data_IF_136349838799
#
_entry.id   IF_136349838799
#
_cell.length_a   1.000
_cell.length_b   1.000
_cell.length_c   1.000
_cell.angle_alpha   90.00
_cell.angle_beta   90.00
_cell.angle_gamma   90.00
#
_symmetry.space_group_name_H-M   'P 1'
#
loop_
_entity.id
_entity.type
_entity.pdbx_description
1 polymer ?
#
# COMPACT_ATOMS: atom_id res chain seq x y z
N UNK A 1 -25.01 -25.11 52.99
CA UNK A 1 -24.73 -24.23 52.73
C UNK A 1 -23.56 -23.63 51.93
N UNK A 2 -23.47 -23.00 50.95
CA UNK A 2 -22.84 -22.60 50.15
C UNK A 2 -21.50 -23.51 50.00
N UNK A 3 -21.15 -24.08 48.13
CA UNK A 3 -20.32 -24.84 47.95
C UNK A 3 -19.89 -23.42 46.21
N UNK A 4 -18.98 -22.55 46.50
CA UNK A 4 -18.47 -21.83 45.60
C UNK A 4 -18.12 -22.70 44.32
N UNK A 5 -18.79 -22.11 43.02
CA UNK A 5 -18.11 -22.65 42.14
C UNK A 5 -16.77 -22.16 42.02
N UNK A 6 -15.79 -23.00 41.55
CA UNK A 6 -14.70 -23.51 41.29
C UNK A 6 -13.99 -21.63 40.10
N UNK A 7 -12.99 -21.06 40.65
CA UNK A 7 -12.54 -20.16 39.45
C UNK A 7 -11.94 -20.48 38.27
N UNK A 8 -12.43 -21.92 38.14
CA UNK A 8 -11.60 -23.04 37.10
C UNK A 8 -12.61 -23.92 36.11
N UNK A 9 -13.99 -23.29 36.34
CA UNK A 9 -14.70 -23.08 35.41
C UNK A 9 -14.63 -21.85 34.09
N UNK A 10 -13.43 -21.78 33.85
CA UNK A 10 -13.00 -21.01 32.41
C UNK A 10 -13.49 -21.87 31.49
N UNK A 11 -14.92 -21.61 31.16
CA UNK A 11 -14.92 -21.94 30.00
C UNK A 11 -13.84 -22.65 29.10
N UNK A 12 -13.20 -24.01 28.66
CA UNK A 12 -12.56 -24.37 27.66
C UNK A 12 -12.23 -23.14 26.76
N UNK A 13 -10.77 -22.75 26.92
CA UNK A 13 -9.98 -21.98 25.75
C UNK A 13 -9.83 -22.53 24.73
N UNK A 14 -10.58 -23.86 24.26
CA UNK A 14 -11.15 -23.99 22.70
C UNK A 14 -11.46 -22.70 22.20
N UNK A 15 -10.95 -21.69 22.40
CA UNK A 15 -10.75 -20.63 21.93
C UNK A 15 -10.56 -21.42 20.47
N UNK A 16 -11.50 -21.39 19.78
CA UNK A 16 -11.33 -21.92 18.10
C UNK A 16 -10.26 -21.21 17.66
N UNK A 17 -9.30 -22.48 17.37
CA UNK A 17 -8.24 -21.78 16.01
C UNK A 17 -8.73 -21.66 15.30
N UNK A 18 -9.06 -20.52 14.11
CA UNK A 18 -9.60 -20.23 13.14
C UNK A 18 -8.98 -21.52 12.20
N UNK A 19 -8.90 -22.61 11.29
CA UNK A 19 -8.39 -23.06 10.70
C UNK A 19 -6.97 -22.76 10.16
N UNK A 20 -6.22 -23.06 10.96
CA UNK A 20 -4.84 -22.10 10.80
C UNK A 20 -4.13 -22.73 9.67
N UNK A 21 -4.31 -22.94 8.35
CA UNK A 21 -3.62 -23.79 7.55
C UNK A 21 -3.13 -22.91 6.57
N UNK A 22 -3.79 -21.60 6.37
CA UNK A 22 -3.49 -20.99 5.03
C UNK A 22 -3.33 -19.17 5.26
N UNK A 23 -3.03 -18.73 6.90
CA UNK A 23 -2.66 -17.33 7.13
C UNK A 23 -1.15 -17.36 7.24
N UNK A 24 -0.29 -16.25 6.79
CA UNK A 24 1.25 -15.77 7.59
C UNK A 24 1.16 -14.85 8.00
N UNK A 25 1.93 -14.52 9.20
CA UNK A 25 1.75 -13.29 9.90
C UNK A 25 2.44 -12.68 9.32
N UNK A 26 2.20 -11.19 9.06
CA UNK A 26 2.75 -10.00 8.02
C UNK A 26 4.47 -9.77 9.01
N UNK A 27 5.66 -9.70 8.35
CA UNK A 27 6.83 -9.76 8.80
C UNK A 27 7.24 -8.06 8.38
N UNK A 28 7.93 -7.55 8.89
CA UNK A 28 9.24 -6.60 7.89
C UNK A 28 9.59 -7.18 6.60
N UNK A 29 9.97 -8.42 6.45
CA UNK A 29 10.46 -8.60 5.53
C UNK A 29 9.29 -8.70 4.00
N UNK A 30 8.20 -8.96 4.56
CA UNK A 30 6.96 -9.37 3.60
C UNK A 30 6.67 -7.88 3.47
N UNK A 31 6.61 -6.94 4.18
CA UNK A 31 6.07 -5.55 3.88
C UNK A 31 7.35 -4.69 3.16
N UNK A 32 8.41 -5.25 3.27
CA UNK A 32 9.33 -4.31 2.42
C UNK A 32 9.36 -5.09 1.24
N UNK A 33 9.00 -6.12 0.59
CA UNK A 33 9.11 -6.73 -0.62
C UNK A 33 7.66 -5.94 -1.47
N UNK A 34 6.74 -6.13 -0.53
CA UNK A 34 5.33 -5.22 -1.56
C UNK A 34 5.59 -4.14 -1.38
N UNK A 35 6.24 -3.22 -0.40
CA UNK A 35 6.71 -1.63 -0.78
C UNK A 35 7.86 -1.58 -1.61
N UNK A 36 8.78 -2.58 -2.03
CA UNK A 36 9.56 -2.25 -3.29
C UNK A 36 9.10 -2.78 -4.42
N UNK A 37 8.07 -3.66 -4.54
CA UNK A 37 7.08 -3.75 -5.88
C UNK A 37 6.06 -3.16 -6.13
N UNK A 38 5.72 -1.91 -5.00
CA UNK A 38 4.77 -0.64 -5.10
C UNK A 38 5.91 0.31 -5.13
N UNK A 39 6.52 0.81 -4.89
CA UNK A 39 7.77 1.96 -4.56
C UNK A 39 8.23 2.01 -6.15
N UNK A 40 8.62 1.47 -6.64
CA UNK A 40 9.44 1.26 -7.97
C UNK A 40 8.40 1.77 -9.12
N UNK A 41 7.90 0.65 -9.76
CA UNK A 41 6.65 0.79 -10.71
C UNK A 41 6.35 2.20 -10.52
N UNK A 42 5.82 2.63 -9.57
CA UNK A 42 4.69 3.53 -9.04
C UNK A 42 5.65 4.76 -9.52
N UNK A 43 7.17 5.10 -8.70
CA UNK A 43 8.08 6.66 -9.07
C UNK A 43 8.45 6.80 -10.01
N UNK A 44 8.73 5.51 -10.99
CA UNK A 44 9.37 5.34 -12.27
C UNK A 44 8.08 6.04 -13.50
N UNK A 45 6.88 5.31 -13.05
CA UNK A 45 6.03 5.89 -14.32
C UNK A 45 5.58 7.33 -13.63
N UNK A 46 5.24 7.76 -12.65
CA UNK A 46 5.09 8.66 -12.11
C UNK A 46 5.95 9.96 -12.85
N UNK A 47 7.44 9.43 -12.56
CA UNK A 47 8.20 10.39 -12.81
C UNK A 47 8.47 10.22 -14.98
N UNK A 48 8.13 9.56 -15.34
CA UNK A 48 7.91 9.70 -16.69
C UNK A 48 6.98 10.67 -17.16
N UNK A 49 5.55 10.20 -16.82
CA UNK A 49 4.42 11.41 -16.84
C UNK A 49 4.65 12.24 -16.24
N UNK A 50 5.68 13.20 -15.37
CA UNK A 50 5.87 14.28 -15.11
C UNK A 50 6.58 15.12 -15.67
N UNK A 51 7.56 14.11 -16.24
CA UNK A 51 8.70 15.16 -16.82
C UNK A 51 7.68 15.14 -18.09
N UNK A 52 7.46 14.11 -19.19
CA UNK A 52 6.43 14.31 -20.19
C UNK A 52 5.32 15.59 -20.15
N UNK A 53 4.64 15.40 -19.06
CA UNK A 53 3.45 16.67 -18.94
C UNK A 53 4.06 18.03 -18.35
N UNK A 54 5.45 17.94 -18.00
CA UNK A 54 6.16 19.51 -17.84
C UNK A 54 6.77 19.88 -19.16
N UNK A 55 7.18 18.58 -19.82
CA UNK A 55 7.75 19.28 -21.08
C UNK A 55 6.11 19.78 -22.53
N UNK A 56 5.54 18.75 -22.30
CA UNK A 56 4.55 19.77 -22.98
C UNK A 56 3.71 20.78 -22.63
N UNK A 57 3.38 21.41 -20.92
CA UNK A 57 2.95 22.41 -20.59
C UNK A 57 3.93 23.40 -21.00
N UNK A 58 5.11 22.93 -21.23
CA UNK A 58 6.07 24.28 -21.43
C UNK A 58 5.93 24.76 -22.84
N UNK A 59 6.07 23.79 -23.88
CA UNK A 59 5.62 23.81 -25.14
C UNK A 59 4.21 24.73 -25.28
N UNK A 60 3.42 24.18 -24.63
CA UNK A 60 2.10 24.68 -24.93
C UNK A 60 2.26 26.33 -24.16
N UNK A 61 3.15 26.91 -23.56
CA UNK A 61 3.59 27.81 -22.79
C UNK A 61 4.05 28.98 -24.26
N UNK A 62 5.51 28.36 -24.56
CA UNK A 62 6.02 28.68 -25.56
C UNK A 62 5.15 29.37 -26.85
N UNK A 63 4.42 28.56 -26.97
CA UNK A 63 3.58 28.83 -28.27
C UNK A 63 1.94 29.65 -27.77
N UNK A 64 2.27 30.08 -27.12
CA UNK A 64 0.98 31.02 -26.93
C UNK A 64 -0.21 30.45 -26.25
N UNK A 65 -0.65 29.27 -26.40
CA UNK A 65 -1.56 28.48 -25.89
C UNK A 65 -2.39 28.64 -24.88
N UNK A 66 -1.12 28.60 -23.82
CA UNK A 66 -1.48 28.74 -22.24
C UNK A 66 -0.83 29.81 -21.61
N UNK A 67 -1.41 30.82 -20.42
CA UNK A 67 -1.64 31.67 -19.90
C UNK A 67 -0.16 31.16 -18.82
N UNK A 68 0.86 31.79 -18.58
CA UNK A 68 2.28 31.88 -17.83
C UNK A 68 1.45 31.07 -16.32
N UNK A 69 0.35 31.83 -15.52
CA UNK A 69 -0.29 31.71 -14.50
C UNK A 69 -1.15 30.16 -14.56
N UNK A 70 -1.51 29.54 -15.69
CA UNK A 70 -1.98 28.37 -15.71
C UNK A 70 -1.09 27.47 -15.75
N UNK A 71 0.17 27.75 -16.32
CA UNK A 71 1.27 27.11 -16.04
C UNK A 71 2.20 26.91 -14.73
N UNK A 72 2.39 27.76 -14.18
CA UNK A 72 2.87 28.28 -13.14
C UNK A 72 2.12 26.91 -11.67
N UNK A 73 0.34 27.28 -11.47
CA UNK A 73 -0.47 26.44 -10.83
C UNK A 73 -0.55 24.74 -11.30
N UNK A 74 -0.64 24.75 -12.97
CA UNK A 74 -0.21 23.11 -13.06
C UNK A 74 0.79 22.65 -12.87
N UNK A 75 1.79 23.59 -13.08
CA UNK A 75 3.28 23.24 -12.53
C UNK A 75 3.77 22.55 -10.96
N UNK A 76 2.76 23.24 -10.13
CA UNK A 76 2.38 23.24 -8.50
C UNK A 76 1.72 22.21 -8.41
N UNK A 77 0.51 21.72 -8.68
CA UNK A 77 -0.34 20.63 -8.68
C UNK A 77 -0.15 19.01 -9.52
N UNK A 78 0.47 19.62 -10.65
CA UNK A 78 0.31 18.16 -11.53
C UNK A 78 1.48 16.91 -11.08
N UNK A 79 2.57 16.89 -10.58
CA UNK A 79 3.13 16.23 -9.53
C UNK A 79 2.35 15.30 -8.75
N UNK A 80 1.41 16.03 -7.78
CA UNK A 80 0.70 15.40 -6.97
C UNK A 80 -0.87 14.64 -7.26
N UNK A 81 -1.31 15.25 -8.69
CA UNK A 81 -1.95 14.70 -9.56
C UNK A 81 -1.71 13.36 -10.46
N UNK A 82 -0.23 13.22 -10.84
CA UNK A 82 0.00 12.19 -10.86
C UNK A 82 0.45 11.40 -9.94
N UNK A 83 1.37 11.50 -9.13
CA UNK A 83 1.57 10.53 -8.49
C UNK A 83 0.46 9.23 -7.67
N UNK A 84 -0.78 10.64 -7.41
CA UNK A 84 -2.18 9.80 -6.53
C UNK A 84 -2.86 9.20 -7.59
N UNK A 85 -2.52 9.56 -9.19
CA UNK A 85 -3.51 9.08 -10.17
C UNK A 85 -2.85 7.41 -10.35
N UNK A 86 -1.35 7.36 -10.37
CA UNK A 86 -0.35 6.22 -10.49
C UNK A 86 -0.55 5.35 -9.08
N UNK A 87 -0.64 5.73 -8.15
CA UNK A 87 -0.84 5.19 -7.03
C UNK A 87 -2.15 4.34 -6.82
N UNK A 88 -3.03 4.74 -7.48
CA UNK A 88 -4.09 3.45 -7.67
C UNK A 88 -3.88 2.82 -8.30
N UNK A 89 -3.00 2.51 -9.34
CA UNK A 89 -2.79 1.47 -10.48
C UNK A 89 -1.89 0.37 -9.23
N UNK A 90 -0.94 1.43 -9.24
CA UNK A 90 0.28 0.43 -8.27
C UNK A 90 -0.89 -0.53 -7.02
N UNK A 91 -1.66 0.02 -6.22
CA UNK A 91 -2.27 -1.09 -5.38
C UNK A 91 -3.00 -1.79 -5.91
N UNK A 92 -3.67 -1.51 -7.04
CA UNK A 92 -4.48 -2.65 -7.71
C UNK A 92 -3.51 -3.85 -8.26
N UNK A 93 -2.43 -3.44 -8.77
CA UNK A 93 -1.38 -4.34 -9.11
C UNK A 93 -0.81 -5.14 -7.63
N UNK A 94 -0.71 -4.32 -6.93
CA UNK A 94 -0.34 -5.34 -6.00
C UNK A 94 -0.91 -6.12 -4.89
N UNK A 95 -2.05 -6.00 -4.87
CA UNK A 95 -3.78 -6.77 -4.48
C UNK A 95 -3.60 -8.14 -5.10
N UNK A 96 -3.13 -7.99 -6.68
CA UNK A 96 -3.32 -9.40 -7.28
C UNK A 96 -1.86 -9.75 -7.86
N UNK A 97 -0.96 -8.97 -7.44
CA UNK A 97 0.34 -9.82 -7.43
C UNK A 97 0.72 -11.23 -6.70
N UNK A 98 1.10 -12.27 -7.34
CA UNK A 98 1.63 -13.69 -6.73
C UNK A 98 3.21 -13.18 -6.30
N UNK A 99 3.96 -12.92 -5.24
CA UNK A 99 4.90 -13.28 -5.10
C UNK A 99 5.70 -14.68 -4.77
N UNK A 100 6.93 -14.72 -4.81
CA UNK A 100 7.05 -16.00 -4.41
C UNK A 100 6.85 -17.27 -3.93
N UNK A 101 6.53 -16.66 -2.43
CA UNK A 101 6.40 -17.32 -1.09
C UNK A 101 4.93 -17.32 -0.78
N UNK A 102 4.35 -15.79 -0.96
CA UNK A 102 3.18 -15.95 -0.42
C UNK A 102 2.28 -15.08 -1.44
N UNK A 103 1.09 -14.80 -0.93
CA UNK A 103 0.34 -13.70 -1.93
C UNK A 103 -1.31 -12.65 -1.18
N UNK A 104 -1.26 -11.54 -1.70
CA UNK A 104 -2.36 -11.10 -0.91
C UNK A 104 -3.67 -11.40 -1.16
N UNK A 105 -4.30 -11.76 -0.29
CA UNK A 105 -5.74 -12.20 -0.22
C UNK A 105 -6.68 -11.22 0.54
N UNK A 106 -7.74 -10.79 0.13
CA UNK A 106 -8.81 -9.99 0.52
C UNK A 106 -9.74 -11.39 1.29
N UNK A 107 -9.70 -11.34 2.63
CA UNK A 107 -10.13 -12.44 3.09
C UNK A 107 -11.75 -12.03 3.67
N UNK A 108 -12.96 -12.55 3.54
CA UNK A 108 -13.87 -12.23 4.68
C UNK A 108 -14.12 -11.77 6.29
N UNK A 109 -14.61 -10.70 6.64
CA UNK A 109 -14.25 -10.29 8.21
C UNK A 109 -14.57 -11.40 8.74
N UNK A 110 -15.77 -12.45 9.16
CA UNK A 110 -16.22 -13.44 9.70
C UNK A 110 -15.22 -14.86 10.15
N UNK A 111 -14.63 -14.90 11.07
CA UNK A 111 -13.78 -16.03 11.63
C UNK A 111 -13.68 -17.43 11.34
N UNK A 112 -15.17 -17.49 10.93
CA UNK A 112 -15.80 -18.91 10.64
C UNK A 112 -15.98 -19.27 9.34
N UNK A 113 -16.14 -18.23 8.23
CA UNK A 113 -15.95 -18.95 7.03
C UNK A 113 -14.48 -19.28 6.45
N UNK A 114 -14.35 -20.56 6.32
CA UNK A 114 -12.97 -20.91 5.71
C UNK A 114 -13.45 -20.19 3.77
N UNK A 115 -13.46 -19.11 3.67
CA UNK A 115 -14.07 -18.44 2.72
C UNK A 115 -13.08 -18.34 1.77
N UNK A 116 -13.36 -18.84 0.20
CA UNK A 116 -12.48 -18.53 -0.44
C UNK A 116 -12.13 -16.85 -0.55
N UNK A 117 -10.98 -16.74 -1.13
CA UNK A 117 -10.33 -15.50 -1.45
C UNK A 117 -11.44 -15.03 -1.90
N UNK A 118 -11.90 -13.09 -1.79
CA UNK A 118 -12.58 -12.49 -2.10
C UNK A 118 -11.95 -12.05 -3.47
N UNK A 119 -13.14 -11.78 -4.64
CA UNK A 119 -12.58 -11.33 -5.56
C UNK A 119 -11.84 -9.75 -5.75
N UNK A 120 -10.95 -9.21 -6.45
CA UNK A 120 -10.24 -8.30 -6.51
C UNK A 120 -11.51 -7.08 -7.17
N UNK A 121 -11.84 -6.53 -6.86
CA UNK A 121 -12.87 -5.43 -7.44
C UNK A 121 -12.26 -3.98 -7.16
N UNK A 122 -12.76 -3.10 -8.26
CA UNK A 122 -12.20 -1.93 -7.97
C UNK A 122 -12.71 -1.10 -7.20
N UNK A 123 -13.75 -1.20 -6.46
CA UNK A 123 -14.22 -0.28 -5.76
C UNK A 123 -13.71 -0.57 -4.24
N UNK A 124 -13.36 -2.26 -4.13
CA UNK A 124 -12.49 -2.19 -2.81
C UNK A 124 -11.32 -2.09 -2.96
N UNK A 125 -10.47 -1.92 -4.30
CA UNK A 125 -8.33 -1.25 -4.20
C UNK A 125 -8.89 0.22 -3.76
N UNK A 126 -9.84 1.03 -4.60
CA UNK A 126 -10.03 2.32 -4.23
C UNK A 126 -10.11 2.48 -2.89
N UNK A 127 -10.56 1.77 -2.30
CA UNK A 127 -11.17 1.92 -0.39
C UNK A 127 -9.66 1.64 -0.55
N UNK A 128 -9.36 0.61 -0.21
CA UNK A 128 -7.79 0.45 0.40
C UNK A 128 -6.80 1.38 -0.03
N UNK A 129 -6.47 1.80 -1.51
CA UNK A 129 -5.93 3.02 -2.01
C UNK A 129 -6.16 4.48 -1.22
N UNK A 130 -7.62 4.45 -0.95
CA UNK A 130 -8.02 5.93 -0.02
C UNK A 130 -8.08 6.00 1.35
N UNK A 131 -7.39 4.72 1.80
CA UNK A 131 -6.87 4.30 3.74
C UNK A 131 -5.35 4.86 3.42
N UNK A 132 -4.81 4.20 2.73
CA UNK A 132 -3.45 4.17 2.14
C UNK A 132 -3.17 6.13 1.86
N UNK A 133 -3.36 6.33 1.05
CA UNK A 133 -3.26 7.67 0.41
C UNK A 133 -3.13 9.37 1.86
N UNK A 134 -4.33 8.81 2.76
CA UNK A 134 -4.94 10.00 3.83
C UNK A 134 -3.61 9.10 4.54
N UNK A 135 -3.13 7.95 5.25
CA UNK A 135 -2.51 7.37 6.10
C UNK A 135 -0.82 8.28 6.26
N UNK A 136 -0.61 7.88 4.78
CA UNK A 136 1.05 8.53 4.36
C UNK A 136 1.13 10.04 4.51
N UNK A 137 -0.42 10.81 4.21
CA UNK A 137 -0.22 12.18 4.09
C UNK A 137 -0.15 12.76 5.34
N UNK A 138 -1.01 11.71 6.43
CA UNK A 138 -1.09 12.06 7.87
C UNK A 138 0.36 11.66 8.57
N UNK A 139 1.39 10.83 8.18
CA UNK A 139 2.36 10.27 8.56
C UNK A 139 3.52 11.15 8.06
N UNK A 140 3.37 11.85 6.93
CA UNK A 140 4.49 12.15 6.15
C UNK A 140 4.40 13.38 7.18
N UNK A 141 3.18 14.25 7.56
CA UNK A 141 2.65 15.31 7.73
C UNK A 141 3.97 15.40 9.55
N UNK A 142 3.25 14.12 9.92
CA UNK A 142 3.90 13.87 11.52
C UNK A 142 4.89 13.88 11.52
N UNK A 143 5.61 13.30 10.82
CA UNK A 143 7.06 12.92 10.79
C UNK A 143 8.33 14.30 10.27
N UNK A 144 7.42 15.21 9.30
CA UNK A 144 7.91 16.40 8.85
C UNK A 144 8.06 17.18 10.01
N UNK A 145 6.87 17.33 10.95
CA UNK A 145 6.57 18.17 11.61
C UNK A 145 7.41 17.72 13.06
N UNK A 146 7.37 16.64 13.43
CA UNK A 146 8.58 16.08 14.67
C UNK A 146 10.03 15.92 14.19
N UNK A 147 10.16 15.79 12.96
CA UNK A 147 11.31 15.67 12.59
C UNK A 147 12.00 17.22 12.07
N UNK A 148 11.22 18.11 12.05
CA UNK A 148 11.66 19.16 11.37
C UNK A 148 12.95 20.00 11.69
N UNK A 149 13.05 19.73 13.31
CA UNK A 149 13.98 20.64 13.60
C UNK A 149 15.80 19.88 13.24
N UNK A 150 15.16 18.62 13.96
CA UNK A 150 16.70 17.74 13.68
C UNK A 150 17.00 17.85 12.17
N UNK A 151 16.13 17.08 10.95
CA UNK A 151 15.98 17.00 9.79
C UNK A 151 16.37 18.08 9.13
N UNK A 152 15.97 19.31 9.18
CA UNK A 152 15.97 20.68 8.52
C UNK A 152 17.55 20.90 9.06
N UNK A 153 18.19 20.80 10.17
CA UNK A 153 19.42 21.31 10.31
C UNK A 153 20.29 20.24 9.77
N UNK A 154 19.89 18.80 9.99
CA UNK A 154 21.26 17.97 8.87
C UNK A 154 21.32 18.93 7.55
N UNK A 155 20.17 18.48 6.73
CA UNK A 155 20.20 18.91 5.56
C UNK A 155 20.38 20.33 5.51
N UNK A 156 20.01 21.36 5.92
CA UNK A 156 20.62 22.36 5.79
C UNK A 156 22.25 22.70 5.67
N UNK A 157 22.34 22.17 6.98
CA UNK A 157 24.34 22.00 6.83
C UNK A 157 24.93 21.02 5.92
N UNK A 158 24.57 20.12 5.47
CA UNK A 158 25.30 19.31 4.18
C UNK A 158 24.54 19.94 2.99
N UNK A 159 23.69 21.13 2.49
CA UNK A 159 23.58 21.33 1.16
C UNK A 159 24.36 22.40 1.51
N UNK A 160 24.63 23.40 2.84
CA UNK A 160 25.51 24.28 3.06
C UNK A 160 26.92 24.31 2.62
N UNK A 161 27.76 22.91 2.37
CA UNK A 161 28.68 22.25 1.66
C UNK A 161 29.10 22.70 -0.14
N UNK A 162 27.91 23.43 -0.29
CA UNK A 162 27.66 23.72 -1.49
C UNK A 162 28.00 22.92 -3.06
N UNK A 163 27.98 23.61 -4.08
CA UNK A 163 27.89 22.46 -5.23
C UNK A 163 26.58 21.61 -5.30
N UNK A 164 27.12 20.53 -5.92
CA UNK A 164 25.74 20.06 -6.62
C UNK A 164 24.91 19.15 -4.85
N UNK A 165 25.57 19.38 -4.01
CA UNK A 165 25.10 18.81 -2.46
C UNK A 165 24.02 19.95 -2.69
N UNK A 166 23.54 20.87 -2.75
CA UNK A 166 22.43 21.54 -2.98
C UNK A 166 21.37 21.17 -3.15
N UNK A 167 21.50 20.56 -3.70
CA UNK A 167 20.59 19.77 -5.05
C UNK A 167 20.32 18.35 -4.72
N UNK A 168 21.31 17.73 -4.01
CA UNK A 168 21.04 16.19 -3.60
C UNK A 168 20.39 15.90 -2.74
N UNK A 169 21.47 16.63 -1.34
CA UNK A 169 20.85 16.34 -0.07
C UNK A 169 19.22 16.66 -0.02
N UNK A 170 18.93 17.58 -0.49
CA UNK A 170 17.56 17.78 0.16
C UNK A 170 16.53 16.59 -1.12
N UNK A 171 17.15 16.54 -1.84
CA UNK A 171 16.15 15.28 -3.01
C UNK A 171 16.28 13.67 -2.25
N UNK A 172 17.55 13.48 -1.68
CA UNK A 172 17.57 12.14 -1.45
C UNK A 172 17.22 12.08 0.13
N UNK A 173 17.12 13.27 1.18
CA UNK A 173 16.51 13.24 2.28
C UNK A 173 15.05 12.79 1.76
N UNK A 174 14.45 13.82 1.47
CA UNK A 174 12.97 13.27 0.95
C UNK A 174 12.40 12.34 0.36
N UNK A 175 13.56 11.81 -0.44
CA UNK A 175 13.05 10.32 -1.19
C UNK A 175 13.22 9.33 0.03
N UNK A 176 14.45 9.51 0.89
CA UNK A 176 14.58 8.27 2.43
C UNK A 176 13.19 8.46 2.88
N UNK A 177 12.62 9.90 3.31
CA UNK A 177 11.64 9.80 4.20
C UNK A 177 10.39 9.35 3.62
N UNK A 178 9.91 9.50 2.39
CA UNK A 178 8.76 9.08 1.52
C UNK A 178 8.67 8.05 1.66
N UNK A 179 9.84 7.06 1.35
CA UNK A 179 9.97 5.49 1.42
C UNK A 179 9.66 4.89 2.73
N UNK A 180 10.40 5.79 3.67
CA UNK A 180 10.44 5.30 5.20
C UNK A 180 9.26 5.32 5.75
N UNK A 181 8.30 6.13 5.59
CA UNK A 181 6.91 6.37 5.89
C UNK A 181 6.09 5.57 4.87
N UNK A 182 6.12 5.43 3.64
CA UNK A 182 5.46 4.23 2.47
C UNK A 182 5.91 2.77 3.27
N UNK A 183 7.27 2.65 3.98
CA UNK A 183 6.82 1.16 4.25
C UNK A 183 6.45 0.88 5.16
N UNK A 184 6.41 2.17 6.05
CA UNK A 184 5.55 2.11 7.59
C UNK A 184 4.29 2.32 7.37
N UNK A 185 3.27 2.76 6.42
CA UNK A 185 2.25 2.55 6.32
C UNK A 185 1.10 1.33 5.75
N UNK A 186 2.18 0.81 4.72
CA UNK A 186 2.16 -0.30 4.06
C UNK A 186 2.01 -1.60 5.40
N UNK A 187 3.24 -2.02 5.83
CA UNK A 187 3.60 -2.76 6.85
C UNK A 187 2.21 -2.48 8.19
N UNK A 188 2.35 -1.29 8.59
CA UNK A 188 1.22 -1.03 9.74
C UNK A 188 0.11 -0.63 9.80
N UNK A 189 -0.33 -0.40 8.45
CA UNK A 189 -1.55 0.74 7.84
C UNK A 189 -2.68 -0.95 6.92
N UNK A 190 -1.95 -1.44 6.01
CA UNK A 190 -2.37 -2.06 5.27
C UNK A 190 -2.65 -3.82 5.58
N UNK A 191 -1.22 -4.29 6.22
CA UNK A 191 -1.86 -5.51 6.53
C UNK A 191 -1.85 -6.05 7.91
N UNK A 192 -2.43 -6.76 7.25
CA UNK A 192 -4.22 -7.31 8.72
C UNK A 192 -4.59 -6.28 9.06
N UNK A 193 -5.06 -5.19 8.42
CA UNK A 193 -5.85 -4.47 8.81
C UNK A 193 -6.97 -4.56 8.44
N UNK A 194 -8.26 -4.12 9.00
CA UNK A 194 -9.68 -4.96 8.59
C UNK A 194 -10.72 -3.49 7.96
N UNK A 195 -10.64 -4.00 6.72
CA UNK A 195 -10.91 -2.91 5.34
C UNK A 195 -12.95 -2.78 5.89
N UNK A 196 -13.27 -3.45 6.81
CA UNK A 196 -15.15 -3.31 7.00
C UNK A 196 -15.59 -4.60 6.84
N UNK A 197 -15.41 -4.63 5.27
CA UNK A 197 -16.09 -6.36 4.82
C UNK A 197 -15.06 -7.01 4.61
N UNK A 198 -14.06 -6.76 4.58
CA UNK A 198 -12.76 -7.91 4.31
C UNK A 198 -11.29 -7.65 5.37
N UNK A 199 -11.01 -8.00 5.44
CA UNK A 199 -9.44 -7.61 5.86
C UNK A 199 -8.31 -7.94 4.49
N UNK A 200 -7.18 -7.33 4.61
CA UNK A 200 -5.77 -7.96 3.93
C UNK A 200 -5.36 -8.66 4.58
N UNK A 201 -4.61 -10.10 4.08
CA UNK A 201 -3.91 -10.98 4.95
C UNK A 201 -2.88 -11.42 3.70
N UNK A 202 -1.86 -11.93 4.59
CA UNK A 202 -0.96 -12.81 3.44
C UNK A 202 -1.61 -14.52 3.28
N UNK A 203 -1.44 -15.04 2.00
CA UNK A 203 -2.18 -16.22 2.42
C UNK A 203 -0.44 -16.97 1.83
N UNK A 204 -0.22 -17.98 1.90
CA UNK A 204 0.31 -18.85 0.97
C UNK A 204 0.55 -19.25 -0.48
N UNK A 205 1.30 -19.12 -1.13
CA UNK A 205 0.87 -18.77 -3.01
C UNK A 205 0.19 -20.77 -3.06
N UNK A 206 0.67 -21.71 -2.52
CA UNK A 206 -0.30 -22.97 -2.74
C UNK A 206 -1.93 -23.06 -2.42
N UNK A 207 -2.18 -22.24 -1.32
CA UNK A 207 -3.63 -21.74 -1.11
C UNK A 207 -4.75 -21.19 -1.97
N UNK A 208 -3.94 -20.34 -2.68
CA UNK A 208 -4.50 -19.33 -3.68
C UNK A 208 -4.40 -20.92 -4.85
N UNK A 209 -3.56 -21.37 -5.18
CA UNK A 209 -4.02 -22.06 -6.29
C UNK A 209 -4.77 -23.03 -6.10
N UNK A 210 -5.16 -23.87 -4.94
CA UNK A 210 -6.25 -24.83 -4.88
C UNK A 210 -7.79 -24.20 -5.26
N UNK A 211 -7.96 -22.53 -4.34
CA UNK A 211 -9.09 -21.95 -4.45
C UNK A 211 -9.72 -21.81 -6.09
N UNK A 212 -8.10 -21.36 -6.70
CA UNK A 212 -8.64 -21.06 -8.20
C UNK A 212 -9.11 -22.36 -8.63
N UNK A 213 -8.55 -23.48 -8.74
CA UNK A 213 -9.03 -24.88 -9.14
C UNK A 213 -9.95 -25.38 -9.02
N UNK A 214 -10.66 -24.97 -7.81
CA UNK A 214 -11.96 -25.36 -7.47
C UNK A 214 -13.42 -24.48 -8.43
N UNK A 215 -13.10 -23.51 -8.77
CA UNK A 215 -13.82 -22.83 -10.08
C UNK A 215 -13.58 -23.38 -11.60
N UNK A 216 -13.11 -24.09 -11.78
CA UNK A 216 -13.08 -25.23 -13.20
C UNK A 216 -14.37 -25.66 -13.18
N UNK A 217 -15.30 -25.17 -14.09
CA UNK A 217 -17.09 -25.82 -13.74
C UNK A 217 -16.49 -27.21 -14.06
N UNK A 218 -17.49 -27.88 -12.84
CA UNK A 218 -17.93 -29.38 -13.02
C UNK A 218 -18.53 -29.85 -14.40
N UNK A 219 -17.82 -30.08 -15.14
CA UNK A 219 -18.32 -30.80 -16.48
C UNK A 219 -19.98 -31.89 -15.86
N UNK A 220 -21.06 -31.26 -16.73
CA UNK A 220 -22.24 -31.82 -16.46
C UNK A 220 -22.10 -33.16 -17.11
N UNK A 221 -21.74 -34.27 -16.26
CA UNK A 221 -22.31 -35.76 -16.25
C UNK A 221 -23.05 -35.79 -17.05
N UNK A 222 -22.47 -36.58 -18.78
CA UNK A 222 -23.36 -37.45 -19.44
C UNK A 222 -23.59 -38.67 -18.62
N UNK A 223 -24.93 -38.71 -18.23
CA UNK A 223 -25.42 -40.04 -17.70
C UNK A 223 -26.13 -40.92 -18.81
N UNK A 224 -25.59 -41.95 -19.09
CA UNK A 224 -26.07 -42.91 -20.64
C UNK A 224 -27.39 -43.34 -20.69
#
# INVERSE_FOLDING_TARGET
MLNKPGLLDSASLESASPSQGDYIQPNLGHGLRIWWAYYWPTSLISFFIIVVLTVLLRKAWENDVLSTQVVLWANRILPYVVISAVSVLGIWRILGKKFRSFSIALLPRAPGSGGDPLSRSFQRTLRVWWEFIWRNVVYSVILRIAGSIALSMTIGILAALGGPMRAIVPFVSQVLIDAAVGLFVIYSGILDEEFGDFRVTLVPREGVLGAASAVEPAAPNLVP
#
